data_IF_295888065764
#
_entry.id   IF_295888065764
#
_cell.length_a   1.000
_cell.length_b   1.000
_cell.length_c   1.000
_cell.angle_alpha   90.00
_cell.angle_beta   90.00
_cell.angle_gamma   90.00
#
_symmetry.space_group_name_H-M   'P 1'
#
loop_
_entity.id
_entity.type
_entity.pdbx_description
1 polymer ?
#
# COMPACT_ATOMS: atom_id res chain seq x y z
N UNK A 1 19.80 -8.65 -0.35
CA UNK A 1 20.21 -6.97 0.74
C UNK A 1 19.13 -6.34 0.74
N UNK A 2 18.72 -5.85 1.85
CA UNK A 2 17.47 -4.63 1.81
C UNK A 2 17.86 -3.58 1.60
N UNK A 3 17.13 -2.54 1.01
CA UNK A 3 16.96 -1.18 1.03
C UNK A 3 15.77 -0.27 1.10
N UNK A 4 15.82 0.43 1.93
CA UNK A 4 14.68 1.27 2.08
C UNK A 4 14.34 2.42 1.14
N UNK A 5 13.13 2.42 1.08
CA UNK A 5 12.98 3.96 -0.13
C UNK A 5 11.83 4.54 0.26
N UNK A 6 11.39 6.13 0.44
CA UNK A 6 10.42 6.23 0.16
C UNK A 6 9.90 7.06 -0.68
N UNK A 7 8.99 7.45 -1.37
CA UNK A 7 7.99 7.73 -2.42
C UNK A 7 6.58 8.45 -2.24
N UNK A 8 6.33 9.75 -2.53
CA UNK A 8 5.49 10.56 -2.91
C UNK A 8 4.35 9.60 -3.55
N UNK A 9 3.07 9.42 -3.55
CA UNK A 9 2.43 8.86 -4.31
C UNK A 9 2.18 9.27 -5.44
N UNK A 10 2.56 10.34 -5.96
CA UNK A 10 2.89 11.21 -7.35
C UNK A 10 3.17 10.29 -8.14
N UNK A 11 5.39 10.44 -7.39
CA UNK A 11 6.37 9.42 -8.12
C UNK A 11 5.42 7.93 -8.33
N UNK A 12 5.12 7.12 -7.38
CA UNK A 12 4.70 6.23 -7.62
C UNK A 12 3.75 6.09 -8.74
N UNK A 13 2.65 7.21 -8.81
CA UNK A 13 1.63 7.05 -9.71
C UNK A 13 2.62 6.97 -11.54
N UNK A 14 3.73 7.62 -11.29
CA UNK A 14 4.41 7.57 -12.62
C UNK A 14 5.03 6.35 -12.94
N UNK A 15 5.83 5.68 -11.97
CA UNK A 15 6.22 4.32 -11.86
C UNK A 15 5.84 3.15 -12.47
N UNK A 16 4.21 2.83 -12.99
CA UNK A 16 3.02 2.02 -13.20
C UNK A 16 3.85 1.24 -14.07
N UNK A 17 4.92 1.76 -15.14
CA UNK A 17 5.51 0.31 -16.33
C UNK A 17 6.69 -0.02 -15.21
N UNK A 18 7.31 0.24 -14.64
CA UNK A 18 7.99 -0.10 -13.61
C UNK A 18 7.77 -1.31 -13.02
N UNK A 19 6.39 -1.42 -12.29
CA UNK A 19 6.20 -2.24 -11.31
C UNK A 19 5.44 -3.24 -11.58
N UNK A 20 5.28 -4.53 -11.27
CA UNK A 20 4.55 -5.60 -11.83
C UNK A 20 3.73 -6.04 -10.29
N UNK A 21 2.31 -5.72 -10.39
CA UNK A 21 1.89 -5.97 -9.30
C UNK A 21 1.27 -7.63 -9.17
N UNK A 22 1.66 -8.73 -10.10
CA UNK A 22 1.15 -9.99 -10.56
C UNK A 22 2.74 -10.74 -10.69
N UNK A 23 2.81 -10.88 -9.83
CA UNK A 23 3.93 -11.98 -9.84
C UNK A 23 3.51 -13.23 -9.57
N UNK A 24 4.32 -14.14 -10.17
CA UNK A 24 3.58 -15.46 -10.34
C UNK A 24 3.40 -16.18 -8.49
N UNK A 25 4.46 -15.77 -8.16
CA UNK A 25 4.45 -16.50 -6.50
C UNK A 25 3.35 -16.80 -5.48
N UNK A 26 2.36 -15.36 -6.33
CA UNK A 26 1.52 -14.85 -5.16
C UNK A 26 -0.05 -14.66 -6.08
N UNK A 27 -0.81 -15.18 -5.08
CA UNK A 27 -2.29 -15.07 -5.73
C UNK A 27 -3.56 -14.23 -5.17
N UNK A 28 -3.02 -12.63 -5.19
CA UNK A 28 -3.97 -11.47 -4.53
C UNK A 28 -5.21 -11.77 -4.95
N UNK A 29 -5.84 -11.44 -3.58
CA UNK A 29 -7.46 -11.38 -3.20
C UNK A 29 -7.55 -10.01 -3.90
N UNK A 30 -8.52 -9.89 -4.49
CA UNK A 30 -9.50 -8.76 -5.24
C UNK A 30 -10.00 -7.58 -4.08
N UNK A 31 -9.37 -6.42 -3.61
CA UNK A 31 -10.08 -5.87 -2.63
C UNK A 31 -11.10 -5.41 -3.40
N UNK A 32 -12.04 -4.94 -2.10
CA UNK A 32 -13.51 -4.88 -2.56
C UNK A 32 -13.51 -2.84 -2.60
N UNK A 33 -14.64 -2.45 -3.52
CA UNK A 33 -14.47 -0.77 -3.52
C UNK A 33 -13.97 -0.46 -2.18
N UNK A 34 -15.07 -0.89 -1.17
CA UNK A 34 -14.98 -0.14 0.10
C UNK A 34 -13.61 -0.19 0.78
N UNK A 35 -13.06 -1.72 0.37
CA UNK A 35 -11.36 -1.43 1.15
C UNK A 35 -10.51 -0.61 0.22
N UNK A 36 -10.71 -0.15 -0.84
CA UNK A 36 -9.76 0.37 -1.52
C UNK A 36 -10.24 1.79 -1.47
N UNK A 37 -11.53 2.31 -1.12
CA UNK A 37 -12.00 3.66 -0.86
C UNK A 37 -11.37 3.89 0.73
N UNK A 38 -11.29 2.69 1.96
CA UNK A 38 -11.16 3.18 3.00
C UNK A 38 -9.10 3.62 3.29
N UNK A 39 -8.54 2.79 2.31
CA UNK A 39 -7.22 3.49 2.41
C UNK A 39 -6.84 4.87 1.47
N UNK A 40 -7.81 5.11 0.64
CA UNK A 40 -7.22 6.75 0.29
C UNK A 40 -8.06 7.44 1.24
N UNK A 41 -9.17 7.25 1.96
CA UNK A 41 -9.44 7.79 2.89
C UNK A 41 -7.79 8.08 4.02
N UNK A 42 -7.66 7.03 4.34
CA UNK A 42 -6.80 6.76 5.44
C UNK A 42 -4.97 7.69 4.96
N UNK A 43 -5.28 7.87 3.53
CA UNK A 43 -4.50 8.70 3.10
C UNK A 43 -5.02 9.93 2.92
N UNK A 44 -5.69 10.35 3.08
CA UNK A 44 -6.04 11.87 2.92
C UNK A 44 -6.29 12.39 4.60
N UNK A 45 -6.29 11.34 5.62
CA UNK A 45 -6.81 11.29 7.20
C UNK A 45 -5.02 11.40 7.43
N UNK A 46 -3.81 11.16 7.21
CA UNK A 46 -2.50 10.98 7.40
C UNK A 46 -2.60 9.79 8.29
N UNK A 47 -3.00 8.70 7.99
CA UNK A 47 -3.31 7.75 8.46
C UNK A 47 -1.70 6.64 7.93
N UNK A 48 -1.18 5.95 9.01
CA UNK A 48 -0.30 5.18 8.51
C UNK A 48 -0.36 3.83 7.79
N UNK A 49 0.33 3.93 6.40
CA UNK A 49 0.14 2.85 5.66
C UNK A 49 1.12 2.08 5.71
N UNK A 50 0.46 0.64 5.91
CA UNK A 50 1.22 -0.30 5.92
C UNK A 50 2.36 -0.12 4.71
N UNK A 51 4.21 -0.43 5.40
CA UNK A 51 4.65 -0.25 3.92
C UNK A 51 4.73 -1.07 2.91
N UNK A 52 5.43 -1.18 1.63
CA UNK A 52 5.15 -2.51 0.37
C UNK A 52 6.44 -2.72 0.32
N UNK A 53 6.52 -4.40 0.00
CA UNK A 53 7.86 -4.73 -0.30
C UNK A 53 8.24 -5.13 -1.59
N UNK A 54 9.50 -4.90 -2.50
CA UNK A 54 9.06 -5.18 -3.48
C UNK A 54 10.79 -5.68 -3.88
N UNK A 55 10.80 -6.98 -4.75
CA UNK A 55 11.97 -7.10 -5.27
C UNK A 55 12.64 -6.28 -6.79
N UNK A 56 13.35 -5.43 -6.41
CA UNK A 56 14.15 -5.24 -7.52
C UNK A 56 14.49 -6.20 -8.42
N UNK A 57 14.22 -6.20 -9.79
CA UNK A 57 14.87 -7.38 -10.98
C UNK A 57 15.98 -6.51 -11.76
N UNK A 58 16.18 -5.31 -12.26
CA UNK A 58 16.85 -4.55 -12.65
C UNK A 58 17.11 -3.07 -13.00
N UNK A 59 17.74 -2.50 -13.24
CA UNK A 59 17.56 -0.70 -12.80
C UNK A 59 16.15 -0.53 -12.84
N UNK A 60 15.89 -0.20 -11.89
CA UNK A 60 14.39 0.29 -11.46
C UNK A 60 13.53 -0.45 -11.60
N UNK A 61 13.51 -1.63 -12.19
CA UNK A 61 11.80 -2.33 -12.54
C UNK A 61 11.72 -3.49 -11.37
N UNK A 62 10.41 -3.60 -10.82
CA UNK A 62 10.14 -4.17 -9.17
C UNK A 62 9.24 -5.47 -9.75
N UNK A 63 9.06 -6.20 -8.68
CA UNK A 63 7.98 -6.98 -8.64
C UNK A 63 7.90 -6.62 -7.49
N UNK A 64 6.31 -6.97 -6.70
CA UNK A 64 5.71 -6.35 -5.76
C UNK A 64 5.69 -8.01 -4.97
N UNK A 65 6.52 -7.85 -3.87
CA UNK A 65 6.63 -9.27 -3.06
C UNK A 65 5.06 -9.14 -2.08
N UNK A 66 4.77 -7.59 -1.73
CA UNK A 66 3.71 -7.46 -0.60
C UNK A 66 3.19 -6.34 -0.59
N UNK A 67 2.29 -6.16 -0.77
CA UNK A 67 1.11 -4.38 -1.01
C UNK A 67 0.60 -4.57 -2.25
N UNK A 68 0.40 -6.20 -3.34
CA UNK A 68 0.02 -5.29 -4.85
C UNK A 68 -1.63 -5.10 -4.31
N UNK A 69 -2.43 -4.78 -3.37
CA UNK A 69 -3.91 -4.44 -3.41
C UNK A 69 -3.59 -2.85 -3.27
N UNK A 70 -2.84 -2.34 -2.14
CA UNK A 70 -2.55 -1.14 -1.69
C UNK A 70 -1.94 -0.49 -3.21
N UNK A 71 -1.22 -0.73 -3.45
CA UNK A 71 -0.58 -0.06 -5.08
C UNK A 71 -1.85 -0.03 -5.61
N UNK A 72 -2.68 -1.47 -6.07
CA UNK A 72 -3.17 -0.97 -7.22
C UNK A 72 -4.82 0.00 -7.13
N UNK A 73 -4.90 0.08 -5.75
CA UNK A 73 -6.44 0.64 -5.07
C UNK A 73 -5.46 2.39 -5.62
N UNK A 74 -4.28 2.98 -5.09
CA UNK A 74 -3.91 3.85 -5.69
C UNK A 74 -3.83 4.39 -6.46
N UNK A 75 -3.23 3.80 -7.74
CA UNK A 75 -3.24 3.69 -8.87
C UNK A 75 -4.72 3.61 -10.02
N UNK A 76 -5.54 3.32 -9.20
CA UNK A 76 -6.88 3.13 -9.61
C UNK A 76 -7.83 4.61 -9.10
N UNK A 77 -7.30 4.78 -8.05
CA UNK A 77 -7.73 6.08 -7.63
C UNK A 77 -7.70 7.45 -8.75
N UNK A 78 -6.24 7.79 -8.93
CA UNK A 78 -5.34 8.35 -9.70
C UNK A 78 -5.87 8.31 -11.33
N UNK A 79 -6.51 6.98 -11.80
CA UNK A 79 -7.16 7.06 -13.10
C UNK A 79 -8.67 7.06 -12.87
N UNK A 80 -9.33 7.52 -11.55
CA UNK A 80 -10.85 7.67 -11.63
C UNK A 80 -11.62 6.77 -11.64
N UNK A 81 -10.76 5.80 -11.25
CA UNK A 81 -11.94 4.30 -11.55
C UNK A 81 -13.10 4.60 -10.58
N UNK A 82 -12.81 4.85 -9.14
CA UNK A 82 -13.55 4.84 -8.08
C UNK A 82 -13.64 6.24 -7.44
N UNK A 83 -14.78 6.43 -6.82
CA UNK A 83 -14.69 7.51 -6.01
C UNK A 83 -14.57 7.34 -4.78
N UNK A 84 -14.93 8.89 -3.88
CA UNK A 84 -14.69 8.47 -2.01
C UNK A 84 -15.64 8.49 -1.79
N UNK A 85 -16.27 7.62 -0.45
CA UNK A 85 -17.67 7.10 0.16
C UNK A 85 -18.60 8.26 -0.10
N UNK A 86 -19.60 8.20 -0.52
CA UNK A 86 -20.55 9.10 -0.69
C UNK A 86 -20.53 9.91 0.76
N UNK A 87 -20.71 9.10 2.56
CA UNK A 87 -20.49 10.16 3.42
C UNK A 87 -19.37 10.18 4.12
N UNK A 88 -18.21 10.38 3.36
CA UNK A 88 -16.83 10.86 3.64
C UNK A 88 -16.99 11.83 3.87
N UNK A 89 -16.52 12.51 5.04
CA UNK A 89 -16.63 13.77 6.07
C UNK A 89 -15.19 14.75 5.50
N UNK A 90 -15.57 15.62 5.57
CA UNK A 90 -14.92 16.93 5.03
C UNK A 90 -13.63 16.52 5.28
N UNK A 91 -12.53 17.11 4.41
CA UNK A 91 -11.24 17.03 4.83
C UNK A 91 -10.47 18.17 4.77
N UNK A 92 -9.74 18.78 6.12
CA UNK A 92 -9.79 20.29 6.43
C UNK A 92 -11.15 21.10 5.50
N UNK A 93 -12.10 21.01 5.94
CA UNK A 93 -13.12 22.13 5.29
C UNK A 93 -13.45 21.91 3.90
N UNK A 94 -13.38 20.74 3.30
CA UNK A 94 -13.62 20.14 1.83
C UNK A 94 -14.03 18.93 1.82
N UNK A 95 -15.10 19.61 1.06
CA UNK A 95 -15.94 18.42 0.73
C UNK A 95 -15.50 17.06 0.12
N UNK A 96 -15.34 15.88 0.29
CA UNK A 96 -14.48 14.98 -0.81
C UNK A 96 -15.55 13.77 -0.93
N UNK A 97 -17.13 14.41 -0.57
CA UNK A 97 -17.72 12.76 -0.39
C UNK A 97 -17.88 12.71 -1.97
N UNK A 98 -17.84 11.44 -2.32
CA UNK A 98 -18.88 11.14 -3.60
C UNK A 98 -17.47 11.20 -4.93
N UNK A 99 -16.47 12.01 -4.25
CA UNK A 99 -15.46 12.84 -5.60
C UNK A 99 -14.01 11.84 -5.93
N UNK A 100 -13.63 11.94 -7.31
CA UNK A 100 -13.03 11.11 -8.06
C UNK A 100 -11.69 11.89 -7.78
N UNK A 101 -10.22 11.36 -8.12
CA UNK A 101 -9.41 12.05 -7.97
C UNK A 101 -9.58 13.21 -8.47
N UNK A 102 -9.46 13.83 -9.77
CA UNK A 102 -9.81 14.45 -10.59
C UNK A 102 -10.95 15.63 -10.29
N UNK A 103 -11.60 15.08 -9.62
CA UNK A 103 -12.86 16.36 -8.81
C UNK A 103 -12.43 16.69 -7.80
N UNK A 104 -11.02 16.45 -7.09
CA UNK A 104 -10.82 17.21 -5.86
C UNK A 104 -10.33 18.14 -5.96
N UNK A 105 -10.82 19.26 -4.94
CA UNK A 105 -10.01 20.76 -4.92
C UNK A 105 -8.06 20.32 -4.73
N UNK A 106 -7.87 21.46 -5.51
CA UNK A 106 -6.23 21.44 -5.91
C UNK A 106 -5.44 20.81 -4.04
N UNK A 107 -5.74 21.17 -3.14
CA UNK A 107 -5.37 21.44 -2.39
C UNK A 107 -5.76 20.15 -1.57
N UNK A 108 -6.88 19.50 -1.84
CA UNK A 108 -6.77 18.23 -1.29
C UNK A 108 -6.23 17.11 -1.86
N UNK A 109 -6.09 17.15 -3.15
CA UNK A 109 -5.30 16.31 -4.77
C UNK A 109 -3.43 16.69 -3.81
N UNK A 110 -3.18 17.48 -3.33
CA UNK A 110 -1.93 17.83 -2.91
C UNK A 110 -1.38 16.58 -1.87
N UNK A 111 -2.58 16.80 -1.03
CA UNK A 111 -2.15 15.91 0.41
C UNK A 111 -2.09 14.35 -0.45
N UNK A 112 -2.94 13.99 -1.43
CA UNK A 112 -2.84 12.63 -2.07
C UNK A 112 -1.07 12.30 -2.73
N UNK A 113 -0.95 13.53 -3.63
CA UNK A 113 0.10 13.44 -4.19
C UNK A 113 1.60 13.34 -3.38
N UNK A 114 1.86 14.07 -2.09
CA UNK A 114 2.82 14.45 -1.27
C UNK A 114 3.11 13.25 -0.05
N UNK A 115 1.53 12.40 -0.13
CA UNK A 115 1.69 11.43 0.77
C UNK A 115 2.86 10.58 0.94
N UNK A 116 3.61 10.33 1.68
CA UNK A 116 5.23 9.18 1.33
C UNK A 116 4.60 8.34 1.79
N UNK A 117 5.46 7.55 1.15
CA UNK A 117 4.87 5.96 1.18
C UNK A 117 6.11 4.72 1.30
N UNK A 118 6.19 4.17 2.52
CA UNK A 118 7.38 3.35 2.41
C UNK A 118 7.70 2.07 1.43
N UNK A 119 8.68 1.65 1.43
CA UNK A 119 8.97 0.49 1.02
C UNK A 119 9.91 0.13 1.20
N UNK A 120 10.13 -1.35 1.17
CA UNK A 120 11.49 -2.11 1.71
C UNK A 120 11.94 -2.71 0.36
N UNK A 121 12.63 -3.03 -0.16
CA UNK A 121 13.49 -3.28 -1.79
C UNK A 121 14.41 -4.43 -1.31
N UNK A 122 14.36 -5.62 -1.76
CA UNK A 122 14.95 -6.39 -1.95
C UNK A 122 15.59 -6.94 -3.39
N UNK A 123 16.86 -6.59 -3.01
CA UNK A 123 17.58 -6.23 -4.27
C UNK A 123 18.66 -7.45 -4.55
N UNK A 124 18.20 -8.57 -4.47
CA UNK A 124 18.92 -10.04 -5.07
C UNK A 124 18.49 -10.73 -6.11
N UNK A 125 18.99 -11.66 -6.95
CA UNK A 125 18.77 -12.22 -7.61
C UNK A 125 18.01 -13.73 -7.37
N UNK A 126 18.67 -13.85 -6.04
CA UNK A 126 18.19 -15.16 -6.04
C UNK A 126 17.10 -15.69 -5.37
N UNK A 127 16.21 -16.43 -6.32
CA UNK A 127 14.80 -16.72 -5.91
C UNK A 127 14.28 -17.35 -4.88
N UNK A 128 15.91 -17.78 -4.03
CA UNK A 128 15.05 -18.79 -2.72
C UNK A 128 14.98 -17.59 -1.81
N UNK A 129 15.63 -16.83 -1.87
CA UNK A 129 15.86 -15.54 -0.79
C UNK A 129 14.83 -14.43 -1.21
N UNK A 130 14.11 -14.39 -2.42
CA UNK A 130 12.72 -13.63 -2.53
C UNK A 130 11.40 -14.51 -2.10
N UNK A 131 11.51 -16.36 -2.09
CA UNK A 131 10.67 -17.17 -1.79
C UNK A 131 10.44 -17.10 -0.61
N UNK A 132 11.75 -17.19 0.17
CA UNK A 132 12.12 -16.82 1.45
C UNK A 132 11.60 -15.51 2.33
N UNK A 133 12.18 -14.48 1.60
CA UNK A 133 11.20 -13.04 2.33
C UNK A 133 9.41 -13.36 1.96
N UNK A 134 9.04 -13.78 0.79
CA UNK A 134 7.31 -13.52 0.72
C UNK A 134 7.17 -14.57 1.96
N UNK A 135 7.35 -15.69 2.09
CA UNK A 135 7.13 -16.47 2.92
C UNK A 135 7.17 -16.13 4.70
N UNK A 136 8.15 -15.61 4.81
CA UNK A 136 8.06 -14.72 6.09
C UNK A 136 7.55 -13.55 6.46
N UNK A 137 7.07 -13.06 5.19
CA UNK A 137 6.02 -11.43 4.85
C UNK A 137 5.03 -12.30 5.71
N UNK A 138 4.28 -13.07 4.90
CA UNK A 138 3.33 -13.62 5.13
C UNK A 138 2.73 -14.46 6.48
N UNK A 139 3.80 -15.19 7.16
CA UNK A 139 4.04 -15.83 8.48
C UNK A 139 4.32 -14.88 9.08
N UNK A 140 4.53 -13.88 9.42
CA UNK A 140 5.24 -12.88 9.85
C UNK A 140 3.81 -12.23 10.16
N UNK A 141 2.83 -12.05 9.59
CA UNK A 141 1.68 -11.44 9.64
C UNK A 141 0.49 -12.15 10.73
N UNK A 142 0.63 -13.47 10.03
CA UNK A 142 0.02 -14.74 10.76
C UNK A 142 0.38 -15.16 12.34
N UNK A 143 1.44 -14.74 12.42
CA UNK A 143 2.26 -14.96 13.80
C UNK A 143 1.49 -13.64 14.97
N UNK A 144 1.95 -12.24 14.06
CA UNK A 144 1.67 -11.30 15.06
C UNK A 144 0.28 -11.42 15.39
N UNK A 145 -0.62 -11.67 14.63
CA UNK A 145 -2.08 -11.97 14.87
C UNK A 145 -2.08 -12.98 16.19
N UNK A 146 -1.88 -13.83 15.98
CA UNK A 146 -1.64 -15.26 17.07
C UNK A 146 -1.35 -14.44 18.40
N UNK A 147 0.30 -14.07 18.23
CA UNK A 147 0.58 -13.29 19.67
C UNK A 147 -0.26 -12.64 19.97
N UNK A 148 -0.72 -11.92 19.19
CA UNK A 148 -1.67 -10.64 20.27
C UNK A 148 -2.52 -11.30 20.68
N UNK A 149 -3.12 -12.10 20.19
CA UNK A 149 -4.39 -12.68 20.88
C UNK A 149 -3.80 -13.57 22.20
N UNK A 150 -2.53 -14.08 22.38
CA UNK A 150 -2.44 -14.47 23.42
C UNK A 150 -1.68 -14.23 24.25
N UNK A 151 -1.42 -12.77 24.05
CA UNK A 151 -1.05 -11.91 24.55
C UNK A 151 -1.67 -11.03 25.74
N UNK A 152 -3.12 -11.01 24.70
CA UNK A 152 -4.48 -10.43 25.58
C UNK A 152 -4.51 -10.63 26.80
N UNK A 153 -4.26 -12.26 27.27
CA UNK A 153 -4.55 -12.28 28.60
C UNK A 153 -3.32 -12.52 29.74
N UNK A 154 -3.04 -11.09 29.79
CA UNK A 154 -2.05 -10.74 31.22
C UNK A 154 -0.84 -10.54 30.45
N UNK A 155 -0.70 -10.83 29.19
CA UNK A 155 0.63 -11.15 29.19
C UNK A 155 1.06 -10.07 28.34
N UNK A 156 2.51 -9.86 28.57
CA UNK A 156 2.82 -8.21 28.12
C UNK A 156 3.53 -8.51 26.71
N UNK A 157 3.63 -9.51 26.08
CA UNK A 157 4.30 -9.42 25.13
C UNK A 157 4.11 -8.83 24.36
N UNK A 158 4.98 -8.07 23.33
CA UNK A 158 4.17 -7.21 21.97
C UNK A 158 4.90 -7.74 20.89
N UNK A 159 4.55 -7.46 20.01
CA UNK A 159 4.89 -7.73 19.19
C UNK A 159 5.49 -6.84 17.41
#
# INVERSE_FOLDING_TARGET
MLKKATWPLFTLSKKRKRIDTKPDYQRPAVWTKAQKQLLIDSILRDFDVPKIYLHEKNNDTYDVIDGQQRIRAIWSFYDDEFALPKDAEPVNGYDVANKKYSELDMDIATIIDSYNLDFVILDTQNEDEIREMFLRLQNGTTLKAQEKRNAMPGRMRVL
#
